data_IF_625136455840
#
_entry.id   IF_625136455840
#
_cell.length_a   1.000
_cell.length_b   1.000
_cell.length_c   1.000
_cell.angle_alpha   90.00
_cell.angle_beta   90.00
_cell.angle_gamma   90.00
#
_symmetry.space_group_name_H-M   'P 1'
#
loop_
_entity.id
_entity.type
_entity.pdbx_description
1 polymer ?
#
# COMPACT_ATOMS: atom_id res chain seq x y z
N UNK A 1 3.03 16.75 -18.04
CA UNK A 1 1.91 15.49 -18.38
C UNK A 1 2.92 14.69 -19.35
N UNK A 2 3.82 15.71 -20.18
CA UNK A 2 3.64 14.83 -21.43
C UNK A 2 2.81 14.85 -22.70
N UNK A 3 1.99 15.45 -22.70
CA UNK A 3 1.05 15.82 -23.86
C UNK A 3 1.83 15.59 -25.02
N UNK A 4 2.98 16.39 -25.13
CA UNK A 4 3.45 16.43 -26.49
C UNK A 4 3.79 15.07 -27.10
N UNK A 5 4.42 14.19 -26.37
CA UNK A 5 5.02 13.26 -26.46
C UNK A 5 3.87 11.86 -27.54
N UNK A 6 5.02 11.25 -27.79
CA UNK A 6 4.39 9.66 -28.46
C UNK A 6 3.20 9.10 -27.34
N UNK A 7 1.87 8.20 -27.40
CA UNK A 7 1.62 7.58 -26.80
C UNK A 7 1.68 6.24 -26.82
N UNK A 8 1.58 5.27 -26.83
CA UNK A 8 1.40 3.82 -26.51
C UNK A 8 0.58 3.20 -25.68
N UNK A 9 -0.05 2.18 -26.61
CA UNK A 9 -0.97 1.64 -25.81
C UNK A 9 -0.34 0.54 -24.45
N UNK A 10 -1.00 0.77 -23.27
CA UNK A 10 -0.08 -0.07 -21.79
C UNK A 10 -1.53 -0.74 -21.24
N UNK A 11 -1.14 -1.46 -20.70
CA UNK A 11 -1.67 -2.68 -19.48
C UNK A 11 -1.05 -2.09 -17.88
N UNK A 12 -1.87 -1.29 -17.16
CA UNK A 12 -1.89 -1.25 -16.11
C UNK A 12 -1.90 -2.21 -15.09
N UNK A 13 -1.03 -2.85 -14.03
CA UNK A 13 -0.62 -3.83 -13.25
C UNK A 13 -0.44 -2.97 -11.72
N UNK A 14 -0.28 -3.12 -10.47
CA UNK A 14 -0.21 -3.01 -9.62
C UNK A 14 0.77 -3.89 -9.25
N UNK A 15 1.49 -3.23 -7.85
CA UNK A 15 3.06 -3.68 -7.53
C UNK A 15 2.68 -4.86 -6.95
N UNK A 16 1.56 -5.96 -6.63
CA UNK A 16 1.45 -6.85 -5.86
C UNK A 16 2.07 -8.63 -6.69
N UNK A 17 1.72 -9.43 -6.25
CA UNK A 17 2.41 -10.19 -6.54
C UNK A 17 1.06 -11.08 -7.32
N UNK A 18 -0.08 -10.61 -7.17
CA UNK A 18 -1.13 -11.24 -7.60
C UNK A 18 -1.60 -11.04 -9.36
N UNK A 19 -1.60 -12.09 -10.08
CA UNK A 19 -1.99 -12.23 -11.47
C UNK A 19 -3.30 -11.66 -12.37
N UNK A 20 -3.78 -11.38 -11.09
CA UNK A 20 -5.54 -10.51 -10.94
C UNK A 20 -5.01 -9.19 -11.15
N UNK A 21 -4.26 -8.54 -10.27
CA UNK A 21 -4.02 -6.97 -9.90
C UNK A 21 -3.70 -6.10 -11.19
N UNK A 22 -5.06 -6.18 -12.09
CA UNK A 22 -4.68 -5.41 -13.20
C UNK A 22 -5.91 -4.79 -13.50
N UNK A 23 -5.52 -3.21 -13.69
CA UNK A 23 -6.83 -2.25 -14.16
C UNK A 23 -7.54 -2.44 -15.56
N UNK A 24 -7.03 -3.50 -16.00
CA UNK A 24 -7.58 -3.40 -17.43
C UNK A 24 -8.35 -4.97 -17.64
N UNK A 25 -8.79 -5.47 -16.77
CA UNK A 25 -8.74 -7.16 -16.61
C UNK A 25 -10.11 -7.55 -16.88
N UNK A 26 -11.40 -5.99 -17.01
CA UNK A 26 -12.35 -7.08 -17.99
C UNK A 26 -12.30 -6.13 -19.18
N UNK A 27 -12.83 -7.74 -19.79
CA UNK A 27 -12.46 -7.29 -21.42
C UNK A 27 -13.84 -6.11 -22.47
N UNK A 28 -13.87 -6.00 -21.60
CA UNK A 28 -15.02 -4.40 -22.08
C UNK A 28 -14.38 -3.08 -21.61
N UNK A 29 -13.19 -2.53 -20.68
CA UNK A 29 -13.03 -1.61 -20.41
C UNK A 29 -12.20 -1.29 -21.67
N UNK A 30 -11.79 0.19 -21.92
CA UNK A 30 -11.29 0.38 -23.14
C UNK A 30 -9.88 0.58 -23.37
N UNK A 31 -8.90 0.33 -24.42
CA UNK A 31 -7.56 0.78 -24.33
C UNK A 31 -6.94 1.47 -23.89
N UNK A 32 -5.88 1.58 -22.89
CA UNK A 32 -5.20 2.52 -22.28
C UNK A 32 -4.01 2.98 -23.10
N UNK A 33 -3.80 4.50 -22.96
CA UNK A 33 -2.85 5.02 -23.95
C UNK A 33 -2.00 5.55 -22.51
N UNK A 34 -0.91 5.98 -22.65
CA UNK A 34 0.08 6.90 -21.76
C UNK A 34 1.64 7.29 -22.55
N UNK A 35 1.79 8.53 -22.41
CA UNK A 35 2.95 9.00 -23.38
C UNK A 35 3.94 8.33 -22.88
N UNK A 36 4.66 8.10 -23.71
CA UNK A 36 6.11 7.63 -24.07
C UNK A 36 7.01 7.48 -22.40
N UNK A 37 7.58 6.86 -21.75
CA UNK A 37 8.61 7.67 -20.94
C UNK A 37 10.05 7.50 -21.31
N UNK A 38 10.49 8.55 -21.12
CA UNK A 38 11.95 8.80 -21.46
C UNK A 38 12.59 8.79 -19.87
N UNK A 39 13.91 8.65 -19.92
CA UNK A 39 14.96 8.27 -18.97
C UNK A 39 15.13 9.54 -17.88
N UNK A 40 14.27 10.68 -18.01
CA UNK A 40 14.85 12.55 -17.70
C UNK A 40 13.45 12.40 -16.58
N UNK A 41 12.45 12.09 -16.80
CA UNK A 41 11.29 12.97 -16.19
C UNK A 41 10.31 11.69 -15.79
N UNK A 42 9.86 11.75 -13.71
CA UNK A 42 8.78 11.20 -13.69
C UNK A 42 7.46 11.17 -14.57
N UNK A 43 6.58 10.15 -14.68
CA UNK A 43 5.09 9.96 -15.59
C UNK A 43 4.47 9.89 -13.61
N UNK A 44 3.41 11.32 -13.72
CA UNK A 44 2.33 10.83 -12.34
C UNK A 44 1.27 10.48 -13.10
N UNK A 45 0.07 9.21 -12.41
CA UNK A 45 -0.67 8.85 -12.71
C UNK A 45 -2.20 9.47 -11.32
N UNK A 46 -2.89 10.12 -12.02
CA UNK A 46 -3.76 10.25 -11.09
C UNK A 46 -5.01 9.39 -10.92
N UNK A 47 -6.04 8.23 -9.99
CA UNK A 47 -6.72 8.00 -9.62
C UNK A 47 -8.19 8.79 -9.15
N UNK A 48 -9.47 8.91 -10.01
CA UNK A 48 -10.61 9.98 -9.69
C UNK A 48 -11.44 9.23 -9.05
N UNK A 49 -12.35 9.76 -8.84
CA UNK A 49 -13.72 8.61 -8.16
C UNK A 49 -13.14 7.95 -6.97
N UNK A 50 -11.95 7.71 -6.39
CA UNK A 50 -11.60 7.18 -5.21
C UNK A 50 -12.06 7.29 -3.87
N UNK A 51 -13.12 8.23 -3.94
CA UNK A 51 -13.09 8.92 -2.31
C UNK A 51 -14.45 8.34 -1.60
N UNK A 52 -14.83 7.03 -2.01
CA UNK A 52 -16.04 6.44 -1.58
C UNK A 52 -15.58 4.70 -1.69
N UNK A 53 -15.49 4.48 0.15
CA UNK A 53 -15.03 2.65 0.36
C UNK A 53 -13.87 2.13 -0.33
N UNK A 54 -13.24 2.60 -1.00
CA UNK A 54 -11.76 2.52 -1.30
C UNK A 54 -11.12 2.37 0.07
N UNK A 55 -10.78 2.82 0.71
CA UNK A 55 -9.97 3.05 1.96
C UNK A 55 -11.03 2.09 3.02
N UNK A 56 -12.02 2.03 3.20
CA UNK A 56 -12.39 0.74 4.22
C UNK A 56 -12.71 0.08 3.79
N UNK A 57 -12.78 -0.57 2.77
CA UNK A 57 -12.57 -2.16 2.04
C UNK A 57 -11.13 -1.92 1.73
N UNK A 58 -10.12 -1.57 1.71
CA UNK A 58 -9.05 -1.59 1.49
C UNK A 58 -8.18 -1.69 2.69
N UNK A 59 -8.69 -1.66 3.80
CA UNK A 59 -8.64 -1.49 4.99
C UNK A 59 -7.21 -0.79 5.67
N UNK A 60 -7.69 0.69 5.57
CA UNK A 60 -7.34 1.98 5.74
C UNK A 60 -6.23 1.42 7.21
N UNK A 61 -4.84 1.60 7.14
CA UNK A 61 -4.47 1.73 8.22
C UNK A 61 -4.09 -0.29 8.64
N UNK A 62 -4.54 -1.33 8.45
CA UNK A 62 -4.51 -2.38 8.47
C UNK A 62 -3.10 -3.10 7.72
N UNK A 63 -3.43 -4.25 7.27
CA UNK A 63 -2.77 -5.19 6.02
C UNK A 63 -3.02 -4.97 4.69
N UNK A 64 -2.29 -4.33 3.77
CA UNK A 64 -2.32 -4.36 2.56
C UNK A 64 -1.98 -5.76 1.66
N UNK A 65 -2.59 -6.51 0.52
CA UNK A 65 -2.36 -7.32 -0.25
C UNK A 65 -0.21 -7.42 -0.56
N UNK A 66 0.58 -8.53 -0.31
CA UNK A 66 1.84 -8.21 -0.20
C UNK A 66 2.62 -7.80 0.84
N UNK A 67 1.50 -6.99 1.80
CA UNK A 67 2.68 -6.21 2.93
C UNK A 67 3.18 -4.79 1.58
N UNK A 68 2.29 -3.96 1.11
CA UNK A 68 2.51 -2.85 0.20
C UNK A 68 2.08 -1.85 1.33
N UNK A 69 2.92 -0.82 1.96
CA UNK A 69 2.59 0.27 2.52
C UNK A 69 1.63 0.85 1.98
N UNK A 70 0.51 1.10 3.23
CA UNK A 70 -0.89 2.72 2.67
C UNK A 70 -0.02 3.61 2.24
N UNK A 71 -0.89 4.30 1.20
CA UNK A 71 0.34 5.95 1.07
C UNK A 71 -0.14 6.82 1.97
N UNK A 72 0.85 8.07 2.14
CA UNK A 72 0.62 9.18 2.92
C UNK A 72 -0.80 9.99 2.17
N UNK A 73 -1.26 10.50 3.13
CA UNK A 73 -2.64 11.24 2.88
C UNK A 73 -2.85 12.50 3.59
N UNK A 74 -3.05 13.45 2.13
CA UNK A 74 -2.69 14.89 2.21
C UNK A 74 -4.47 15.49 1.94
N UNK A 75 -4.64 16.78 2.83
CA UNK A 75 -5.59 17.10 2.63
C UNK A 75 -4.89 18.80 1.95
N UNK A 76 -5.94 18.96 0.97
CA UNK A 76 -5.57 20.15 -0.03
C UNK A 76 -7.24 20.64 0.42
N UNK A 77 -6.56 21.94 0.42
CA UNK A 77 -7.48 23.25 0.74
C UNK A 77 -7.62 24.17 -0.32
N UNK A 78 -8.04 24.84 -0.40
CA UNK A 78 -7.98 26.72 -1.37
C UNK A 78 -9.20 27.35 -0.87
N UNK A 79 -8.55 28.32 -0.59
CA UNK A 79 -9.53 29.43 0.12
C UNK A 79 -10.20 30.45 -0.76
N UNK A 80 -10.73 31.36 -0.91
CA UNK A 80 -11.74 32.05 -1.30
C UNK A 80 -10.72 33.13 -2.19
N UNK A 81 -9.57 33.30 -1.86
CA UNK A 81 -8.71 34.18 -2.66
C UNK A 81 -7.64 33.48 -3.80
N UNK A 82 -8.43 31.66 -3.32
CA UNK A 82 -7.41 30.69 -4.54
C UNK A 82 -6.31 30.11 -4.29
N UNK A 83 -5.33 30.75 -2.90
CA UNK A 83 -4.32 30.14 -2.37
C UNK A 83 -3.98 28.65 -1.77
N UNK A 84 -3.78 27.91 -1.88
CA UNK A 84 -3.34 26.49 -2.13
C UNK A 84 -3.15 26.29 -0.65
N UNK A 85 -3.55 26.07 0.39
CA UNK A 85 -2.98 24.93 1.79
C UNK A 85 -2.62 23.04 1.80
N UNK A 86 -2.19 22.96 1.94
CA UNK A 86 -1.87 21.56 2.10
C UNK A 86 -1.67 20.84 3.66
N UNK A 87 -2.38 19.45 4.61
CA UNK A 87 -2.22 19.58 5.44
C UNK A 87 -2.03 17.82 5.61
N UNK A 88 -1.30 17.67 6.29
CA UNK A 88 -0.67 15.82 6.57
C UNK A 88 -2.12 15.17 7.32
N UNK A 89 -2.72 14.68 6.87
CA UNK A 89 -3.50 13.66 7.61
C UNK A 89 -3.17 12.96 7.98
N UNK A 90 -2.37 11.82 7.36
CA UNK A 90 -1.74 10.79 8.01
C UNK A 90 -0.23 10.09 7.05
N UNK A 91 0.46 10.12 7.63
CA UNK A 91 1.76 9.32 7.17
C UNK A 91 1.81 8.16 6.81
N UNK A 92 2.43 7.59 5.52
CA UNK A 92 2.73 6.69 4.63
C UNK A 92 2.77 5.50 5.91
N UNK A 93 1.91 4.40 5.58
CA UNK A 93 2.51 3.20 6.60
C UNK A 93 3.90 2.82 6.79
N UNK A 94 4.27 2.62 7.69
CA UNK A 94 5.38 1.60 8.13
C UNK A 94 5.53 0.14 8.10
N UNK A 95 6.67 -0.40 7.68
CA UNK A 95 6.56 -2.20 7.52
C UNK A 95 6.31 -2.46 9.07
N UNK A 96 6.77 -1.84 10.21
CA UNK A 96 6.96 -2.00 11.72
C UNK A 96 4.99 -2.04 12.41
N UNK A 97 4.68 -0.96 11.74
CA UNK A 97 3.18 -0.71 12.00
C UNK A 97 2.15 -2.43 11.21
N UNK A 98 3.10 -2.43 10.17
CA UNK A 98 2.40 -3.97 9.61
C UNK A 98 2.56 -5.12 10.44
N UNK A 99 3.70 -5.17 10.83
CA UNK A 99 3.94 -6.81 11.65
C UNK A 99 3.71 -6.18 13.15
N UNK A 100 3.27 -5.29 13.68
CA UNK A 100 2.87 -5.34 14.90
C UNK A 100 1.36 -5.45 15.04
N UNK A 101 0.65 -5.46 13.57
CA UNK A 101 -0.45 -5.72 13.44
C UNK A 101 -1.05 -7.65 13.15
N UNK A 102 -0.18 -7.86 12.47
CA UNK A 102 0.55 -9.29 12.10
C UNK A 102 0.62 -10.26 14.08
N UNK A 103 0.89 -8.91 14.89
CA UNK A 103 1.72 -9.71 16.02
C UNK A 103 2.95 -10.01 16.12
N UNK A 104 4.08 -9.71 15.61
CA UNK A 104 5.31 -9.56 15.76
C UNK A 104 6.08 -8.98 16.21
N UNK A 105 5.56 -7.85 16.77
CA UNK A 105 6.21 -6.86 17.62
C UNK A 105 5.39 -6.46 18.96
N UNK A 106 6.27 -7.49 20.24
CA UNK A 106 6.15 -7.47 21.54
C UNK A 106 4.89 -6.90 22.22
N UNK A 107 3.77 -8.08 22.49
CA UNK A 107 4.09 -8.73 23.72
C UNK A 107 3.26 -10.31 23.67
N UNK A 108 4.08 -11.19 24.49
CA UNK A 108 3.49 -12.56 24.35
C UNK A 108 4.07 -13.40 23.75
N UNK A 109 5.04 -13.38 22.99
CA UNK A 109 6.17 -14.51 22.98
C UNK A 109 6.32 -15.30 23.81
N UNK A 110 6.34 -16.01 24.55
CA UNK A 110 6.68 -17.19 25.96
C UNK A 110 8.19 -17.04 25.70
N UNK A 111 9.07 -17.05 26.27
CA UNK A 111 10.30 -17.50 26.62
C UNK A 111 10.31 -19.15 26.67
N UNK A 112 10.82 -19.56 25.86
CA UNK A 112 10.88 -21.16 25.57
C UNK A 112 11.74 -21.23 26.96
N UNK A 113 11.82 -21.57 27.86
CA UNK A 113 12.03 -22.38 29.15
C UNK A 113 13.34 -23.41 28.66
N UNK A 114 14.29 -23.64 28.52
CA UNK A 114 15.33 -24.26 28.19
C UNK A 114 14.46 -25.60 28.75
N UNK A 115 14.44 -26.76 28.05
CA UNK A 115 14.12 -28.06 29.08
C UNK A 115 15.23 -28.18 30.36
N UNK A 116 14.34 -28.07 31.22
CA UNK A 116 15.34 -28.49 32.92
C UNK A 116 14.75 -29.96 32.85
N UNK A 117 16.26 -30.66 32.92
CA UNK A 117 16.27 -32.58 32.88
C UNK A 117 15.63 -32.43 34.70
N UNK A 118 14.30 -33.40 34.23
CA UNK A 118 13.75 -33.76 35.46
C UNK A 118 14.60 -34.74 35.97
N UNK A 119 15.03 -34.10 37.13
CA UNK A 119 16.01 -35.68 38.06
C UNK A 119 14.47 -36.39 38.77
N UNK A 120 14.33 -37.64 38.76
CA UNK A 120 13.76 -38.57 38.87
C UNK A 120 14.58 -39.31 39.89
N UNK A 121 14.15 -38.82 41.29
CA UNK A 121 14.97 -39.40 42.20
C UNK A 121 13.94 -40.88 42.52
N UNK A 122 14.44 -42.12 42.78
CA UNK A 122 13.89 -43.19 42.65
C UNK A 122 14.30 -43.57 43.61
N UNK A 123 13.52 -44.04 44.88
CA UNK A 123 14.06 -44.30 46.07
C UNK A 123 13.46 -46.23 46.02
N UNK A 124 14.16 -46.54 46.82
CA UNK A 124 13.99 -48.15 46.98
C UNK A 124 12.60 -48.36 47.72
#
# INVERSE_FOLDING_TARGET
>A
NKWDDPYHKINIGGLTCDSQDYYNSEAHTGEVFLPMINDEEPLYIGFFHTGAYQESLGGYGGIQHCLIPAPKHVLIDRNEDGEISTELFASEQTSESMMKILGYEEAHAPKRQKPTKLKVSGSL
#
